data_IF_131224198112
#
_entry.id   IF_131224198112
#
_cell.length_a   1.000
_cell.length_b   1.000
_cell.length_c   1.000
_cell.angle_alpha   90.00
_cell.angle_beta   90.00
_cell.angle_gamma   90.00
#
_symmetry.space_group_name_H-M   'P 1'
#
loop_
_entity.id
_entity.type
_entity.pdbx_description
1 polymer ?
#
# COMPACT_ATOMS: atom_id res chain seq x y z
N UNK A 1 5.25 -9.72 1.69
CA UNK A 1 3.06 -10.01 2.43
C UNK A 1 2.96 -8.88 1.61
N UNK A 2 1.89 -8.76 0.78
CA UNK A 2 1.32 -7.87 -0.12
C UNK A 2 -0.14 -8.14 -0.39
N UNK A 3 -1.16 -7.37 0.65
CA UNK A 3 -2.57 -7.98 0.09
C UNK A 3 -3.05 -9.00 0.47
N UNK A 4 -2.44 -9.83 1.42
CA UNK A 4 -2.25 -11.11 2.00
C UNK A 4 -1.55 -12.16 1.07
N UNK A 5 -0.40 -11.92 -0.19
CA UNK A 5 0.06 -12.45 -0.71
C UNK A 5 1.23 -12.92 0.25
N UNK A 6 1.67 -14.30 0.83
CA UNK A 6 2.90 -14.42 1.27
C UNK A 6 4.60 -13.64 0.10
N UNK A 7 5.62 -13.13 1.04
CA UNK A 7 6.62 -13.14 0.23
C UNK A 7 7.08 -14.16 -0.79
N UNK A 8 7.54 -13.33 -1.96
CA UNK A 8 8.09 -14.66 -2.91
C UNK A 8 9.65 -15.21 -2.46
N UNK A 9 9.58 -15.91 -3.06
CA UNK A 9 11.23 -16.13 -2.67
C UNK A 9 12.61 -15.08 -3.63
N UNK A 10 13.20 -15.30 -2.48
CA UNK A 10 14.35 -13.56 -2.91
C UNK A 10 13.79 -12.34 -3.25
N UNK A 11 12.77 -12.44 -2.75
CA UNK A 11 12.20 -10.67 -2.36
C UNK A 11 12.70 -10.50 -0.98
N UNK A 12 13.08 -9.38 -1.06
CA UNK A 12 13.91 -8.81 -0.09
C UNK A 12 13.37 -8.03 1.44
N UNK A 13 13.45 -8.43 2.60
CA UNK A 13 12.99 -8.29 3.68
C UNK A 13 12.72 -6.61 3.45
N UNK A 14 11.64 -5.77 4.36
CA UNK A 14 11.36 -4.39 5.23
C UNK A 14 12.90 -4.15 5.37
N UNK A 15 13.12 -4.74 6.15
CA UNK A 15 14.65 -4.21 7.14
C UNK A 15 16.04 -4.06 6.00
N UNK A 16 15.94 -5.56 4.68
CA UNK A 16 16.96 -4.94 3.86
C UNK A 16 16.50 -4.10 2.48
N UNK A 17 15.24 -3.67 2.57
CA UNK A 17 15.26 -2.51 1.82
C UNK A 17 15.58 -1.77 2.78
N UNK A 18 15.23 -1.26 3.56
CA UNK A 18 15.50 0.34 3.96
C UNK A 18 17.35 0.42 4.04
N UNK A 19 17.52 -0.82 4.77
CA UNK A 19 18.78 -0.74 4.65
C UNK A 19 19.50 -0.38 3.41
N UNK A 20 19.01 -1.20 2.39
CA UNK A 20 19.84 -0.44 1.04
C UNK A 20 19.39 1.01 0.97
N UNK A 21 18.33 1.52 1.32
CA UNK A 21 18.03 2.99 0.87
C UNK A 21 18.97 3.97 1.86
N UNK A 22 18.68 3.27 2.90
CA UNK A 22 19.88 4.26 4.02
C UNK A 22 21.37 4.06 3.02
N UNK A 23 21.83 3.39 3.11
CA UNK A 23 23.13 3.25 2.40
C UNK A 23 23.44 3.76 1.09
N UNK A 24 22.14 3.94 0.06
CA UNK A 24 22.23 5.08 -0.61
C UNK A 24 21.95 6.20 -0.61
N UNK A 25 21.13 6.76 0.87
CA UNK A 25 20.77 7.80 1.69
C UNK A 25 22.33 8.52 2.13
N UNK A 26 23.13 7.69 2.81
CA UNK A 26 23.89 8.19 2.99
C UNK A 26 23.62 8.50 4.89
N UNK A 27 22.31 8.37 5.27
CA UNK A 27 22.36 8.50 6.41
C UNK A 27 21.16 7.28 6.90
N UNK A 28 20.97 7.19 8.15
CA UNK A 28 19.51 6.66 8.85
C UNK A 28 18.16 6.93 8.13
N UNK A 29 17.15 6.36 8.05
CA UNK A 29 16.07 6.96 7.38
C UNK A 29 15.50 7.14 8.83
N UNK A 30 14.64 8.17 8.64
CA UNK A 30 13.89 8.13 10.07
C UNK A 30 11.87 8.73 9.77
N UNK A 31 11.62 7.64 11.10
CA UNK A 31 10.21 7.64 10.59
C UNK A 31 9.09 7.01 9.24
N UNK A 32 10.36 5.86 9.01
CA UNK A 32 9.88 4.84 7.73
C UNK A 32 8.35 4.44 8.07
N UNK A 33 7.98 4.05 9.42
CA UNK A 33 6.91 3.60 9.55
C UNK A 33 5.91 4.53 9.50
N UNK A 34 5.88 5.70 9.69
CA UNK A 34 4.73 6.77 9.66
C UNK A 34 4.88 6.75 8.08
N UNK A 35 5.58 6.95 7.29
CA UNK A 35 5.48 6.97 5.66
C UNK A 35 5.03 6.08 4.69
N UNK A 36 5.22 4.69 5.92
CA UNK A 36 4.42 3.40 5.04
C UNK A 36 3.37 3.57 4.91
N UNK A 37 2.72 3.93 6.27
CA UNK A 37 1.22 3.74 7.16
C UNK A 37 0.69 5.03 6.09
N UNK A 38 0.99 6.26 5.94
CA UNK A 38 0.75 7.94 5.28
C UNK A 38 1.04 7.02 3.63
N UNK A 39 1.44 6.56 2.96
CA UNK A 39 1.43 6.03 1.67
C UNK A 39 0.48 4.87 1.58
N UNK A 40 -0.43 3.83 2.34
CA UNK A 40 -1.23 2.91 2.65
C UNK A 40 -1.89 3.53 2.73
N UNK A 41 -2.82 4.64 3.38
CA UNK A 41 -3.70 5.32 3.50
C UNK A 41 -3.84 6.18 2.15
N UNK A 42 -2.44 6.85 1.76
CA UNK A 42 -3.20 7.79 0.46
C UNK A 42 -3.42 6.92 -0.80
N UNK A 43 -2.78 5.43 -1.15
CA UNK A 43 -3.15 4.56 -2.01
C UNK A 43 -4.68 4.36 -1.99
N UNK A 44 -5.28 4.45 -0.74
CA UNK A 44 -7.11 3.62 -0.03
C UNK A 44 -7.68 5.01 -0.80
N UNK A 45 -7.10 5.94 -0.76
CA UNK A 45 -7.58 7.59 -1.28
C UNK A 45 -7.51 7.69 -3.12
N UNK A 46 -6.59 7.35 -2.91
CA UNK A 46 -6.83 6.97 -5.09
C UNK A 46 -6.83 6.26 -5.60
N UNK A 47 -7.22 5.19 -4.72
CA UNK A 47 -7.71 4.03 -5.69
C UNK A 47 -9.89 4.49 -5.93
N UNK A 48 -9.62 4.50 -4.26
CA UNK A 48 -11.16 5.18 -4.38
C UNK A 48 -11.57 6.36 -5.66
N UNK A 49 -11.13 7.10 -5.46
CA UNK A 49 -10.71 8.63 -6.52
C UNK A 49 -10.96 7.68 -7.62
N UNK A 50 -10.32 6.67 -8.08
CA UNK A 50 -9.83 6.44 -9.27
C UNK A 50 -11.76 5.78 -9.83
N UNK A 51 -11.66 4.59 -8.83
CA UNK A 51 -13.51 3.67 -9.28
C UNK A 51 -14.26 4.89 -9.08
N UNK A 52 -14.45 5.88 -8.28
CA UNK A 52 -15.58 6.95 -8.35
C UNK A 52 -15.40 7.23 -9.76
N UNK A 53 -14.55 7.60 -10.97
CA UNK A 53 -14.40 8.14 -11.84
C UNK A 53 -14.55 7.01 -12.82
N UNK A 54 -14.37 5.69 -12.53
CA UNK A 54 -14.77 4.96 -13.38
C UNK A 54 -16.07 4.70 -13.81
N UNK A 55 -16.90 4.75 -12.87
CA UNK A 55 -17.97 4.72 -12.24
C UNK A 55 -19.07 5.71 -13.02
N UNK A 56 -18.55 6.92 -12.85
CA UNK A 56 -19.16 8.45 -13.51
C UNK A 56 -18.66 8.13 -15.25
N UNK A 57 -18.02 7.31 -15.93
CA UNK A 57 -17.63 7.46 -16.87
C UNK A 57 -18.79 6.14 -17.60
N UNK A 58 -19.38 5.85 -16.83
CA UNK A 58 -20.03 4.38 -17.29
C UNK A 58 -19.39 3.04 -17.32
N UNK A 59 -17.78 3.19 -16.95
CA UNK A 59 -17.07 2.33 -17.10
C UNK A 59 -17.38 0.57 -15.96
N UNK A 60 -17.57 1.18 -15.00
CA UNK A 60 -17.68 0.11 -14.05
C UNK A 60 -19.35 0.82 -13.39
N UNK A 61 -20.47 -0.52 -12.82
CA UNK A 61 -21.71 -0.67 -12.77
C UNK A 61 -21.79 0.28 -11.50
N UNK A 62 -22.88 1.13 -11.17
CA UNK A 62 -23.24 1.69 -10.06
C UNK A 62 -22.84 1.32 -8.71
N UNK A 63 -22.08 1.83 -7.58
CA UNK A 63 -21.98 1.13 -6.18
C UNK A 63 -21.15 0.20 -6.18
N UNK A 64 -20.00 -0.24 -7.10
CA UNK A 64 -19.01 -1.15 -7.39
C UNK A 64 -18.33 -1.25 -5.93
N UNK A 65 -18.10 -2.46 -5.36
CA UNK A 65 -16.96 -2.14 -4.11
C UNK A 65 -15.60 -2.93 -4.54
N UNK A 66 -15.25 -2.50 -5.86
CA UNK A 66 -14.17 -3.23 -5.55
C UNK A 66 -12.89 -3.00 -5.38
N UNK A 67 -12.88 -1.23 -4.45
CA UNK A 67 -11.77 -1.31 -3.95
C UNK A 67 -11.58 -1.90 -2.11
N UNK A 68 -13.18 -2.39 -1.85
CA UNK A 68 -13.26 -3.25 -0.72
C UNK A 68 -12.91 -4.65 -1.51
N UNK A 69 -12.99 -5.37 -2.24
CA UNK A 69 -12.77 -6.84 -3.32
C UNK A 69 -11.73 -7.01 -3.55
N UNK A 70 -11.09 -5.58 -3.90
CA UNK A 70 -9.61 -5.95 -3.91
C UNK A 70 -8.42 -5.76 -3.12
N UNK A 71 -9.00 -6.24 -1.88
CA UNK A 71 -7.74 -5.75 -0.44
C UNK A 71 -6.91 -4.59 -0.33
N UNK A 72 -7.46 -3.42 -0.99
CA UNK A 72 -6.86 -1.80 -0.92
C UNK A 72 -7.02 -1.72 0.33
N UNK A 73 -8.08 -1.68 1.13
CA UNK A 73 -7.20 -1.65 2.54
C UNK A 73 -6.58 -2.93 3.95
N UNK A 74 -6.33 -3.66 3.15
CA UNK A 74 -5.29 -4.95 3.53
C UNK A 74 -4.42 -4.08 3.69
N UNK A 75 -3.96 -3.44 2.60
CA UNK A 75 -2.26 -2.66 2.16
C UNK A 75 -1.67 -1.79 3.85
N UNK A 76 -3.30 -1.14 3.66
CA UNK A 76 -3.53 -0.03 4.92
C UNK A 76 -3.14 -0.80 6.57
N UNK A 77 -4.62 -1.93 6.58
CA UNK A 77 -4.61 -2.96 7.67
C UNK A 77 -3.20 -3.34 8.27
N UNK A 78 -2.21 -4.01 7.28
CA UNK A 78 -0.94 -4.10 7.62
C UNK A 78 -0.26 -3.18 8.12
N UNK A 79 -0.20 -2.44 8.01
CA UNK A 79 0.76 -0.96 8.46
C UNK A 79 0.17 -0.77 9.99
N UNK A 80 -1.01 -0.67 9.98
CA UNK A 80 -1.96 -0.37 11.27
C UNK A 80 -1.42 -1.56 12.36
N UNK A 81 -1.81 -2.61 12.18
CA UNK A 81 -1.22 -4.12 12.74
C UNK A 81 0.09 -4.63 12.97
N UNK A 82 0.82 -3.92 12.46
CA UNK A 82 2.13 -4.28 12.74
C UNK A 82 2.53 -3.46 13.90
N UNK A 83 3.21 -3.67 14.97
CA UNK A 83 3.11 -3.45 15.80
C UNK A 83 4.80 -3.70 16.62
#
# INVERSE_FOLDING_TARGET
>A
EACGNPRLDGEPTREELVGVYERALGRRAVGVRWHEAFGAARYCTLVLRIMNRLEERGLLPPGSDLYLGGGVTDALRMQLEER
#
